data_IF_244038044096
#
_entry.id   IF_244038044096
#
_cell.length_a   1.000
_cell.length_b   1.000
_cell.length_c   1.000
_cell.angle_alpha   90.00
_cell.angle_beta   90.00
_cell.angle_gamma   90.00
#
_symmetry.space_group_name_H-M   'P 1'
#
loop_
_entity.id
_entity.type
_entity.pdbx_description
1 polymer ?
#
# COMPACT_ATOMS: atom_id res chain seq x y z
N UNK A 1 -2.01 28.57 -6.23
CA UNK A 1 -1.22 27.95 -5.06
C UNK A 1 -1.66 28.10 -3.95
N UNK A 2 -0.89 26.87 -3.61
CA UNK A 2 -1.57 25.48 -2.75
C UNK A 2 -1.50 25.94 -1.07
N UNK A 3 -2.25 26.27 -0.36
CA UNK A 3 -1.48 26.87 1.29
C UNK A 3 -1.40 25.55 1.93
N UNK A 4 -0.04 25.07 1.49
CA UNK A 4 -0.15 23.85 2.78
C UNK A 4 0.60 24.31 4.06
N UNK A 5 -0.85 23.98 5.04
CA UNK A 5 -0.33 24.08 6.32
C UNK A 5 0.95 24.07 6.54
N UNK A 6 1.91 24.63 7.15
CA UNK A 6 2.93 24.81 8.00
C UNK A 6 2.28 24.19 9.63
N UNK A 7 2.29 22.77 9.51
CA UNK A 7 1.98 22.85 10.97
C UNK A 7 2.61 21.31 10.90
N UNK A 8 4.02 21.64 12.45
CA UNK A 8 5.11 20.73 12.38
C UNK A 8 4.54 20.11 13.77
N UNK A 9 3.79 19.98 14.13
CA UNK A 9 2.98 19.21 15.17
C UNK A 9 1.94 18.22 14.87
N UNK A 10 1.74 18.53 13.33
CA UNK A 10 0.77 17.73 13.14
C UNK A 10 1.08 15.67 12.95
N UNK A 11 0.50 15.02 13.43
CA UNK A 11 0.96 13.67 14.04
C UNK A 11 -0.03 12.72 13.50
N UNK A 12 -1.36 13.01 12.59
CA UNK A 12 -2.25 12.49 12.02
C UNK A 12 -2.00 12.89 10.64
N UNK A 13 -1.77 12.05 8.91
CA UNK A 13 -2.49 12.59 7.77
C UNK A 13 -3.32 11.09 6.90
N UNK A 14 -4.64 12.08 6.61
CA UNK A 14 -5.55 10.95 5.63
C UNK A 14 -5.39 11.91 4.46
N UNK A 15 -5.01 10.94 3.40
CA UNK A 15 -5.89 11.26 2.01
C UNK A 15 -6.28 10.06 1.49
N UNK A 16 -7.18 10.60 1.29
CA UNK A 16 -8.63 9.94 0.38
C UNK A 16 -8.61 10.27 -0.89
N UNK A 17 -8.61 9.30 -2.09
CA UNK A 17 -8.89 9.34 -3.47
C UNK A 17 -8.49 11.29 -4.25
N UNK A 18 -7.27 11.42 -3.60
CA UNK A 18 -6.56 12.72 -4.34
C UNK A 18 -5.74 12.17 -5.10
N UNK A 19 -6.36 11.91 -6.15
CA UNK A 19 -5.96 11.96 -8.07
C UNK A 19 -4.78 12.86 -8.31
N UNK A 20 -4.92 13.98 -7.28
CA UNK A 20 -4.39 15.26 -8.21
C UNK A 20 -2.70 15.76 -7.25
N UNK A 21 -2.66 14.23 -5.89
CA UNK A 21 -1.29 14.76 -5.11
C UNK A 21 -0.46 13.85 -6.14
N UNK A 22 0.53 14.25 -6.77
CA UNK A 22 2.19 13.55 -7.17
C UNK A 22 2.89 13.45 -5.75
N UNK A 23 3.90 12.38 -6.42
CA UNK A 23 5.14 11.77 -5.40
C UNK A 23 5.58 12.77 -4.45
N UNK A 24 6.00 13.79 -5.63
CA UNK A 24 6.57 15.24 -5.03
C UNK A 24 6.10 16.08 -4.24
N UNK A 25 4.90 16.23 -4.70
CA UNK A 25 3.38 16.91 -3.59
C UNK A 25 3.58 16.72 -2.38
N UNK A 26 3.35 15.13 -2.23
CA UNK A 26 3.39 13.96 -1.03
C UNK A 26 4.89 13.98 -0.44
N UNK A 27 5.77 13.82 -1.05
CA UNK A 27 7.15 13.73 -0.43
C UNK A 27 7.38 15.33 0.42
N UNK A 28 7.11 16.72 -0.08
CA UNK A 28 6.88 17.90 0.43
C UNK A 28 6.58 18.13 1.36
N UNK A 29 5.16 17.27 1.61
CA UNK A 29 4.32 17.22 2.72
C UNK A 29 4.61 16.50 4.25
N UNK A 30 5.12 15.30 3.79
CA UNK A 30 5.79 14.35 4.90
C UNK A 30 6.99 15.08 5.19
N UNK A 31 7.89 16.25 4.51
CA UNK A 31 9.15 16.26 5.10
C UNK A 31 8.76 17.54 6.02
N UNK A 32 7.83 18.08 6.10
CA UNK A 32 7.21 18.58 6.78
C UNK A 32 6.56 18.72 8.33
N UNK A 33 6.43 17.48 8.77
CA UNK A 33 5.72 16.79 9.05
C UNK A 33 6.70 15.73 10.08
N UNK A 34 7.34 15.83 10.74
CA UNK A 34 8.49 15.03 11.33
C UNK A 34 8.09 14.05 12.40
N UNK A 35 7.01 14.75 12.77
CA UNK A 35 6.03 14.06 14.01
C UNK A 35 4.85 13.22 13.94
N UNK A 36 4.88 13.38 12.69
CA UNK A 36 3.90 12.27 11.75
C UNK A 36 3.45 10.88 13.05
N UNK A 37 2.58 10.52 13.08
CA UNK A 37 2.31 9.55 14.17
C UNK A 37 1.79 7.86 13.15
N UNK A 38 0.52 8.80 12.63
CA UNK A 38 -0.59 7.87 11.47
C UNK A 38 -0.47 8.40 10.24
N UNK A 39 -0.51 7.49 9.53
CA UNK A 39 -0.52 7.62 7.87
C UNK A 39 -1.51 7.28 7.32
N UNK A 40 -2.32 7.54 6.41
CA UNK A 40 -3.32 6.67 5.53
C UNK A 40 -3.45 7.10 4.01
N UNK A 41 -3.18 6.55 3.55
CA UNK A 41 -3.09 6.26 1.69
C UNK A 41 -4.53 5.60 1.36
N UNK A 42 -5.37 6.31 0.73
CA UNK A 42 -6.42 5.23 0.21
C UNK A 42 -6.77 5.88 -1.26
N UNK A 43 -6.77 4.94 -2.02
CA UNK A 43 -6.96 5.32 -3.50
C UNK A 43 -5.89 6.55 -4.21
N UNK A 44 -4.99 7.00 -3.75
CA UNK A 44 -4.30 7.71 -4.38
C UNK A 44 -3.34 7.45 -5.26
N UNK A 45 -3.79 7.84 -6.61
CA UNK A 45 -3.24 6.53 -7.83
C UNK A 45 -1.37 7.44 -8.21
N UNK A 46 -1.43 8.44 -7.68
CA UNK A 46 -0.02 9.10 -8.08
C UNK A 46 0.83 9.20 -7.21
N UNK A 47 0.53 8.62 -5.97
CA UNK A 47 1.36 8.56 -5.17
C UNK A 47 1.93 6.71 -4.67
N UNK A 48 2.98 6.61 -5.46
CA UNK A 48 3.05 5.09 -5.42
C UNK A 48 4.68 5.19 -6.32
N UNK A 49 5.39 3.66 -6.12
CA UNK A 49 7.01 3.38 -5.55
C UNK A 49 7.53 3.27 -4.92
N UNK A 50 8.78 2.93 -4.93
CA UNK A 50 9.58 2.52 -3.81
C UNK A 50 10.21 3.98 -2.52
N UNK A 51 10.27 4.73 -3.82
CA UNK A 51 11.59 5.89 -3.28
C UNK A 51 10.38 6.72 -2.41
N UNK A 52 8.90 7.30 -2.84
CA UNK A 52 8.25 8.00 -2.06
C UNK A 52 8.12 7.47 -0.63
N UNK A 53 7.86 5.88 -0.63
CA UNK A 53 7.74 5.18 1.02
C UNK A 53 9.11 5.13 1.40
N UNK A 54 10.17 5.10 0.85
CA UNK A 54 11.27 5.03 2.07
C UNK A 54 11.74 6.54 2.45
N UNK A 55 11.17 7.93 1.55
CA UNK A 55 11.37 9.33 1.95
C UNK A 55 10.30 9.40 2.93
N UNK A 56 9.18 8.73 3.15
CA UNK A 56 8.26 8.68 4.21
C UNK A 56 8.92 7.87 5.30
N UNK A 57 9.43 7.09 4.70
CA UNK A 57 10.17 6.71 6.48
C UNK A 57 11.39 7.53 7.06
N UNK A 58 12.43 8.36 6.14
CA UNK A 58 13.40 8.84 6.56
C UNK A 58 12.73 10.17 6.96
N UNK A 59 11.42 10.64 6.54
CA UNK A 59 11.01 12.28 6.88
C UNK A 59 9.89 11.97 8.41
N UNK A 60 9.58 10.58 8.56
CA UNK A 60 8.81 10.77 9.46
C UNK A 60 9.35 9.40 10.72
N UNK A 61 10.34 9.58 11.43
CA UNK A 61 10.81 8.37 12.14
C UNK A 61 9.79 8.31 13.37
N UNK A 62 8.65 9.06 13.40
CA UNK A 62 8.06 8.78 14.58
C UNK A 62 6.22 8.20 14.12
N UNK A 63 7.02 7.92 12.68
CA UNK A 63 5.32 6.89 12.36
C UNK A 63 4.82 5.80 12.99
N UNK A 64 4.35 5.34 13.43
CA UNK A 64 4.04 4.05 14.27
C UNK A 64 2.93 3.26 13.26
N UNK A 65 1.98 4.10 12.67
CA UNK A 65 0.22 2.87 11.74
C UNK A 65 0.73 3.65 10.32
N UNK A 66 0.69 2.95 9.50
CA UNK A 66 0.76 3.18 8.57
C UNK A 66 -0.49 2.26 7.57
N UNK A 67 -1.30 2.77 6.74
CA UNK A 67 -2.58 1.84 5.98
C UNK A 67 -2.66 2.61 4.47
N UNK A 68 -1.88 1.76 3.67
CA UNK A 68 -2.00 1.89 1.86
C UNK A 68 -3.37 1.24 1.70
N UNK A 69 -4.14 1.58 1.10
CA UNK A 69 -4.85 0.93 -0.48
C UNK A 69 -4.77 1.56 -1.83
N UNK A 70 -3.68 0.73 -2.80
CA UNK A 70 -3.62 1.43 -4.02
C UNK A 70 -4.58 1.46 -4.83
N UNK A 71 -5.51 0.38 -5.14
CA UNK A 71 -6.65 0.47 -6.05
C UNK A 71 -7.92 -0.64 -5.45
N UNK A 72 -8.55 -0.39 -6.03
CA UNK A 72 -9.63 -1.87 -6.49
C UNK A 72 -8.57 -3.23 -7.20
N UNK A 73 -8.59 -4.37 -6.84
CA UNK A 73 -7.83 -4.71 -7.14
C UNK A 73 -8.18 -5.56 -8.74
N UNK A 74 -7.10 -5.48 -9.71
CA UNK A 74 -7.60 -5.83 -11.11
C UNK A 74 -6.36 -6.99 -10.99
N UNK A 75 -6.99 -8.35 -11.45
CA UNK A 75 -6.27 -9.72 -11.50
C UNK A 75 -5.49 -9.92 -12.62
N UNK A 76 -4.82 -8.64 -13.69
CA UNK A 76 -4.13 -8.68 -14.17
C UNK A 76 -2.59 -9.53 -14.17
N UNK A 77 -2.39 -10.50 -14.66
CA UNK A 77 -1.28 -11.29 -14.26
C UNK A 77 0.09 -10.12 -14.63
N UNK A 78 0.18 -9.43 -15.10
CA UNK A 78 1.11 -8.82 -15.87
C UNK A 78 1.88 -7.62 -14.69
N UNK A 79 1.41 -7.38 -13.69
CA UNK A 79 1.72 -5.90 -13.30
C UNK A 79 2.80 -6.42 -12.21
N UNK A 80 3.62 -5.53 -12.76
CA UNK A 80 4.99 -5.63 -11.68
C UNK A 80 4.74 -4.51 -10.40
N UNK A 81 4.98 -4.96 -9.45
CA UNK A 81 4.94 -4.27 -8.03
C UNK A 81 5.81 -3.19 -8.57
N UNK A 82 5.14 -2.14 -8.01
CA UNK A 82 5.96 -1.05 -7.59
C UNK A 82 7.27 -0.76 -6.79
N UNK A 83 7.34 -1.62 -6.08
CA UNK A 83 8.16 -2.16 -4.98
C UNK A 83 7.56 -1.26 -3.63
N UNK A 84 6.49 -0.98 -3.76
CA UNK A 84 5.95 -0.11 -2.38
C UNK A 84 6.43 -0.67 -1.34
N UNK A 85 6.05 -1.93 -1.00
CA UNK A 85 6.07 -2.89 -0.08
C UNK A 85 7.56 -2.51 0.79
N UNK A 86 8.74 -2.52 0.09
CA UNK A 86 10.04 -2.60 0.12
C UNK A 86 10.49 -0.91 0.47
N UNK A 87 9.73 0.10 0.11
CA UNK A 87 9.72 1.09 0.50
C UNK A 87 9.18 1.27 2.14
N UNK A 88 8.02 0.65 2.12
CA UNK A 88 7.38 0.59 3.82
C UNK A 88 8.60 -0.31 4.74
N UNK A 89 9.65 -0.80 4.19
CA UNK A 89 10.28 -1.75 4.97
C UNK A 89 11.13 -0.68 5.43
N UNK A 90 11.57 1.11 5.24
CA UNK A 90 12.30 1.84 5.93
C UNK A 90 11.28 2.60 7.15
N UNK A 91 10.56 2.20 7.09
CA UNK A 91 9.74 2.66 8.19
C UNK A 91 9.71 1.98 10.02
N UNK A 92 10.92 1.69 10.35
CA UNK A 92 11.73 0.93 10.80
C UNK A 92 10.91 1.30 12.36
N UNK A 93 9.80 2.35 12.60
CA UNK A 93 8.90 2.63 13.93
C UNK A 93 7.63 2.09 13.22
N UNK A 94 7.06 1.55 12.92
CA UNK A 94 6.07 0.61 12.51
C UNK A 94 5.54 0.02 13.66
N UNK A 95 4.34 0.43 13.73
CA UNK A 95 3.52 -0.97 15.03
C UNK A 95 2.50 -1.39 14.50
N UNK A 96 1.51 -0.66 13.34
CA UNK A 96 0.81 -0.86 13.15
C UNK A 96 0.75 -0.78 11.14
N UNK A 97 0.80 -2.22 10.58
CA UNK A 97 0.88 -1.83 9.03
C UNK A 97 -0.60 -2.45 8.07
N UNK A 98 -1.37 -1.42 7.32
CA UNK A 98 -2.12 -2.66 6.85
C UNK A 98 -2.09 -2.29 5.26
N UNK A 99 -1.79 -3.06 4.15
CA UNK A 99 -1.48 -3.37 2.88
C UNK A 99 -3.20 -3.62 2.26
N UNK A 100 -3.83 -2.98 2.10
CA UNK A 100 -5.32 -3.39 1.01
C UNK A 100 -5.40 -3.32 -0.30
N UNK A 101 -5.28 -4.71 -0.70
CA UNK A 101 -5.79 -4.68 -2.26
C UNK A 101 -4.02 -4.74 -2.59
N UNK A 102 -3.00 -5.16 -2.33
CA UNK A 102 -2.02 -4.36 -2.69
C UNK A 102 -1.10 -5.59 -3.47
N UNK A 103 -0.31 -5.48 -4.42
CA UNK A 103 -0.05 -6.20 -5.18
C UNK A 103 1.60 -7.28 -4.62
N UNK A 104 2.01 -6.75 -3.37
CA UNK A 104 2.88 -7.09 -1.75
C UNK A 104 3.31 -8.86 -2.24
N UNK A 105 4.48 -9.41 -3.08
CA UNK A 105 4.72 -10.68 -2.62
C UNK A 105 5.23 -11.21 -1.37
N UNK A 106 5.28 -12.63 -1.18
CA UNK A 106 5.96 -13.10 -0.13
C UNK A 106 7.31 -12.47 -0.06
N UNK A 107 8.42 -12.34 -0.95
CA UNK A 107 9.96 -12.32 -0.45
C UNK A 107 9.52 -10.32 -0.16
N UNK A 108 8.64 -9.58 -0.72
CA UNK A 108 8.63 -8.25 -0.14
C UNK A 108 8.24 -7.71 0.80
N UNK A 109 7.08 -9.22 1.43
CA UNK A 109 6.72 -9.11 3.10
C UNK A 109 7.80 -9.33 3.83
N UNK A 110 8.79 -10.16 3.26
CA UNK A 110 9.74 -10.56 4.14
C UNK A 110 10.79 -9.63 4.59
N UNK A 111 11.07 -8.64 3.34
CA UNK A 111 11.65 -7.85 3.77
C UNK A 111 10.76 -6.60 4.94
N UNK A 112 10.08 -6.26 4.46
CA UNK A 112 8.51 -5.71 5.48
C UNK A 112 9.08 -5.98 6.89
N UNK A 113 8.87 -6.99 6.72
CA UNK A 113 9.21 -7.99 8.43
C UNK A 113 10.69 -7.73 8.94
N UNK A 114 11.52 -7.68 7.96
CA UNK A 114 12.87 -7.85 8.69
C UNK A 114 12.96 -6.00 8.89
N UNK A 115 12.57 -4.90 8.11
CA UNK A 115 12.32 -3.94 8.28
C UNK A 115 11.78 -3.15 9.50
N UNK A 116 10.72 -3.69 9.74
CA UNK A 116 9.84 -3.29 10.87
C UNK A 116 9.53 -4.05 12.04
N UNK A 117 10.88 -4.50 12.78
CA UNK A 117 11.11 -5.24 13.60
C UNK A 117 9.97 -5.17 15.08
N UNK A 118 9.18 -3.65 15.45
CA UNK A 118 8.44 -3.27 16.35
C UNK A 118 6.91 -3.64 16.20
N UNK A 119 6.66 -4.68 14.46
CA UNK A 119 5.37 -4.23 14.45
C UNK A 119 4.53 -5.29 14.94
N UNK A 120 3.28 -5.00 15.73
CA UNK A 120 2.67 -5.75 15.92
C UNK A 120 0.74 -6.28 15.90
N UNK A 121 1.01 -5.07 14.52
CA UNK A 121 -0.56 -5.90 13.90
C UNK A 121 -0.41 -5.46 12.34
N UNK A 122 -0.51 -6.64 11.60
CA UNK A 122 -0.62 -6.63 10.11
C UNK A 122 -2.06 -7.01 9.67
N UNK A 123 -2.22 -6.28 8.23
CA UNK A 123 -3.47 -7.02 7.76
C UNK A 123 -2.86 -6.49 6.08
N UNK A 124 -2.97 -7.63 5.96
CA UNK A 124 -2.63 -7.98 3.81
C UNK A 124 -4.47 -8.36 3.61
N UNK A 125 -5.05 -7.97 3.71
CA UNK A 125 -6.50 -8.41 3.43
C UNK A 125 -6.60 -8.04 1.87
N UNK A 126 -7.00 -8.51 1.27
CA UNK A 126 -7.13 -8.48 -0.41
C UNK A 126 -5.73 -8.35 -1.17
N UNK A 127 -4.79 -8.95 -0.41
CA UNK A 127 -3.54 -9.62 -0.97
C UNK A 127 -3.09 -10.55 -1.43
N UNK A 128 -3.84 -10.66 -2.75
CA UNK A 128 -3.73 -12.40 -3.49
C UNK A 128 -2.51 -12.61 -3.89
N UNK A 129 -1.19 -12.08 -4.12
CA UNK A 129 -0.13 -12.43 -3.97
C UNK A 129 0.43 -13.08 -2.89
N UNK A 130 0.13 -12.74 -1.87
CA UNK A 130 0.49 -13.53 -0.46
C UNK A 130 -0.05 -14.85 -0.45
N UNK A 131 0.67 -15.83 -0.37
CA UNK A 131 0.67 -17.37 -0.37
C UNK A 131 0.85 -17.53 1.55
N UNK A 132 -0.54 -17.82 2.33
CA UNK A 132 -0.40 -17.83 3.59
C UNK A 132 0.50 -19.17 4.19
N UNK A 133 1.94 -19.56 3.84
CA UNK A 133 2.32 -20.64 3.90
C UNK A 133 2.73 -21.01 5.52
N UNK A 134 3.45 -22.12 5.77
CA UNK A 134 3.54 -22.40 7.15
C UNK A 134 5.01 -21.48 7.57
N UNK A 135 6.02 -21.32 6.29
CA UNK A 135 7.13 -20.32 6.86
C UNK A 135 6.49 -18.66 6.90
N UNK A 136 5.57 -18.44 6.31
CA UNK A 136 5.11 -16.79 6.37
C UNK A 136 4.85 -16.89 7.62
N UNK A 137 3.61 -17.66 8.30
CA UNK A 137 3.32 -17.73 9.59
C UNK A 137 4.26 -17.77 10.55
N UNK A 138 5.33 -18.52 10.41
CA UNK A 138 6.29 -18.87 11.46
C UNK A 138 7.08 -17.35 11.86
N UNK A 139 6.96 -16.60 10.76
CA UNK A 139 7.49 -14.97 10.60
C UNK A 139 7.14 -14.35 11.16
N UNK A 140 5.28 -14.84 11.16
CA UNK A 140 4.38 -13.33 11.69
C UNK A 140 3.82 -14.16 13.13
N UNK A 141 4.94 -15.19 13.71
CA UNK A 141 4.04 -15.66 14.74
C UNK A 141 4.42 -14.62 16.35
N UNK A 142 5.50 -13.55 15.89
CA UNK A 142 5.26 -12.74 16.97
C UNK A 142 4.76 -11.15 16.94
N UNK A 143 3.60 -11.49 15.54
CA UNK A 143 2.34 -10.08 15.52
C UNK A 143 0.93 -10.40 16.10
N UNK A 144 0.82 -9.56 17.03
CA UNK A 144 -0.56 -10.14 17.82
C UNK A 144 -1.81 -10.30 17.47
N UNK A 145 -1.57 -8.98 16.00
CA UNK A 145 -2.87 -8.97 15.30
C UNK A 145 -3.09 -8.82 13.82
N UNK A 146 -2.93 -10.53 13.41
CA UNK A 146 -2.56 -10.73 11.79
C UNK A 146 -3.78 -11.31 10.77
N UNK A 147 -3.68 -10.51 9.90
CA UNK A 147 -4.83 -10.84 8.79
C UNK A 147 -4.14 -11.17 7.67
N UNK A 148 -4.53 -12.73 7.07
CA UNK A 148 -3.80 -12.65 5.86
C UNK A 148 -5.33 -12.99 4.94
N UNK A 149 -4.97 -12.95 3.80
CA UNK A 149 -5.40 -12.55 2.44
C UNK A 149 -6.48 -14.41 2.38
N UNK A 150 -7.64 -14.09 2.47
CA UNK A 150 -8.39 -15.61 2.32
C UNK A 150 -7.64 -15.67 1.17
N UNK A 151 -7.44 -17.67 1.37
CA UNK A 151 -7.40 -18.54 0.54
C UNK A 151 -8.90 -18.52 -0.50
N UNK A 152 -9.07 -17.87 -1.86
CA UNK A 152 -9.65 -18.14 -2.85
C UNK A 152 -9.65 -19.92 -3.12
N UNK A 153 -10.39 -20.76 -2.49
CA UNK A 153 -9.99 -22.15 -3.21
C UNK A 153 -11.09 -21.35 -4.90
N UNK A 154 -9.89 -22.02 -5.85
CA UNK A 154 -10.16 -21.93 -6.98
C UNK A 154 -10.95 -23.08 -7.44
N UNK A 155 -11.87 -23.24 -7.43
CA UNK A 155 -12.55 -24.47 -8.22
C UNK A 155 -12.69 -24.33 -9.61
N UNK A 156 -11.49 -25.07 -10.09
CA UNK A 156 -10.93 -24.70 -11.34
C UNK A 156 -12.09 -25.01 -12.74
N UNK A 157 -12.75 -24.33 -12.31
CA UNK A 157 -14.40 -24.68 -13.53
C UNK A 157 -14.68 -23.20 -13.82
N UNK A 158 -14.00 -21.94 -13.68
CA UNK A 158 -14.76 -20.86 -14.26
C UNK A 158 -13.27 -20.50 -15.18
N UNK A 159 -13.58 -20.06 -16.41
CA UNK A 159 -13.00 -19.43 -17.67
C UNK A 159 -13.26 -17.92 -17.09
N UNK A 160 -12.16 -17.30 -16.66
CA UNK A 160 -12.72 -15.83 -16.94
C UNK A 160 -12.37 -15.17 -17.85
N UNK A 161 -13.83 -15.12 -18.31
CA UNK A 161 -13.80 -13.95 -19.53
C UNK A 161 -13.60 -12.77 -18.55
N UNK A 162 -12.56 -11.97 -19.51
CA UNK A 162 -12.31 -10.48 -19.07
C UNK A 162 -13.51 -9.91 -19.24
N UNK A 163 -13.77 -9.22 -17.98
CA UNK A 163 -14.47 -8.12 -17.48
C UNK A 163 -13.51 -6.71 -17.86
N UNK A 164 -12.75 -6.40 -18.40
CA UNK A 164 -11.45 -5.63 -18.89
C UNK A 164 -11.86 -4.73 -19.76
N UNK A 165 -12.84 -5.39 -20.21
CA UNK A 165 -13.14 -5.62 -22.54
C UNK A 165 -14.58 -4.52 -22.12
N UNK A 166 -14.68 -3.09 -21.04
CA UNK A 166 -15.41 -2.20 -22.01
C UNK A 166 -15.00 -1.20 -22.26
N UNK A 167 -13.91 -1.41 -24.17
CA UNK A 167 -13.60 -0.80 -25.08
C UNK A 167 -15.05 -0.12 -25.66
N UNK A 168 -15.23 1.33 -24.87
CA UNK A 168 -16.28 2.18 -25.79
C UNK A 168 -16.30 2.22 -26.99
N UNK A 169 -16.72 1.76 -27.88
CA UNK A 169 -16.46 2.17 -29.05
C UNK A 169 -17.37 3.33 -29.85
N UNK A 170 -17.05 4.58 -29.50
CA UNK A 170 -17.64 5.99 -29.54
C UNK A 170 -17.66 5.59 -31.39
N UNK A 171 -18.37 5.03 -31.98
CA UNK A 171 -18.85 5.16 -33.62
C UNK A 171 -19.59 6.38 -33.58
N UNK A 172 -18.28 7.21 -34.84
CA UNK A 172 -18.82 8.25 -34.59
C UNK A 172 -19.21 8.00 -36.66
N UNK A 173 -20.99 8.39 -36.50
CA UNK A 173 -21.68 8.59 -37.42
C UNK A 173 -21.18 10.00 -38.17
N UNK A 174 -20.93 10.36 -39.16
CA UNK A 174 -20.52 11.41 -39.59
C UNK A 174 -21.81 10.94 -40.71
N UNK A 175 -22.77 12.24 -41.10
CA UNK A 175 -23.34 12.35 -41.84
C UNK A 175 -23.82 14.24 -41.81
#
# INVERSE_FOLDING_TARGET
>A
MSHICRSPALKAVGLVSCGGVSNEGFTHLVARCPLLEDLMLVLCPRIRGRDVYEATGRACPQLRRFRLRTREFCFAADRYSDGEALGVAAMHGLRTLALYGSDVTNDELAAVLDGCPHLESLDLSECFNIVADDALRARCAGIKSLVLPLRREVDDEYEYETLCSRDVDFGGDSD
#
